data_IF_700928091354
#
_entry.id   IF_700928091354
#
_cell.length_a   1.000
_cell.length_b   1.000
_cell.length_c   1.000
_cell.angle_alpha   90.00
_cell.angle_beta   90.00
_cell.angle_gamma   90.00
#
_symmetry.space_group_name_H-M   'P 1'
#
loop_
_entity.id
_entity.type
_entity.pdbx_description
1 polymer ?
#
# COMPACT_ATOMS: atom_id res chain seq x y z
N UNK A 1 -13.05 -38.08 -18.44
CA UNK A 1 -11.84 -36.67 -18.35
C UNK A 1 -12.23 -35.59 -18.71
N UNK A 2 -12.76 -34.88 -17.69
CA UNK A 2 -13.54 -33.89 -17.24
C UNK A 2 -12.74 -32.19 -17.67
N UNK A 3 -12.82 -31.63 -18.71
CA UNK A 3 -12.74 -30.54 -18.98
C UNK A 3 -13.95 -29.63 -19.23
N UNK A 4 -15.07 -29.58 -18.79
CA UNK A 4 -16.30 -29.04 -18.95
C UNK A 4 -16.34 -28.00 -17.53
N UNK A 5 -16.58 -26.62 -17.33
CA UNK A 5 -17.00 -26.01 -16.26
C UNK A 5 -16.40 -25.73 -15.53
N UNK A 6 -15.51 -24.24 -15.64
CA UNK A 6 -15.07 -23.60 -14.89
C UNK A 6 -14.90 -21.92 -15.10
N UNK A 7 -15.62 -21.87 -15.98
CA UNK A 7 -15.62 -20.39 -16.66
C UNK A 7 -16.84 -19.35 -16.75
N UNK A 8 -17.70 -20.61 -15.81
CA UNK A 8 -19.27 -19.55 -16.11
C UNK A 8 -19.59 -18.58 -15.20
N UNK A 9 -20.25 -17.70 -16.10
CA UNK A 9 -20.67 -16.36 -15.03
C UNK A 9 -19.35 -15.10 -15.42
N UNK A 10 -18.40 -14.98 -15.89
CA UNK A 10 -18.42 -13.71 -16.61
C UNK A 10 -20.30 -12.57 -17.03
N UNK A 11 -20.30 -12.15 -16.18
CA UNK A 11 -21.82 -10.71 -16.95
C UNK A 11 -20.75 -10.21 -18.22
N UNK A 12 -21.30 -11.00 -19.11
CA UNK A 12 -20.43 -10.47 -20.84
C UNK A 12 -21.85 -8.74 -21.33
N UNK A 13 -20.85 -7.70 -21.20
CA UNK A 13 -22.07 -7.18 -22.10
C UNK A 13 -22.75 -7.34 -23.41
N UNK A 14 -23.98 -7.53 -23.89
CA UNK A 14 -24.66 -8.09 -24.99
C UNK A 14 -24.34 -7.14 -26.47
N UNK A 15 -23.53 -5.69 -25.86
CA UNK A 15 -23.48 -4.68 -26.48
C UNK A 15 -22.56 -4.86 -27.69
N UNK A 16 -22.45 -5.29 -29.01
CA UNK A 16 -20.96 -5.30 -29.59
C UNK A 16 -20.60 -3.86 -30.21
N UNK A 17 -20.22 -3.64 -29.98
CA UNK A 17 -19.06 -2.01 -29.86
C UNK A 17 -18.36 -2.61 -31.48
N UNK A 18 -18.60 -1.44 -32.34
CA UNK A 18 -18.15 -1.27 -33.68
C UNK A 18 -16.96 -0.16 -33.63
N UNK A 19 -15.75 -1.29 -33.46
CA UNK A 19 -14.61 -0.13 -34.06
C UNK A 19 -14.37 -0.38 -35.82
N UNK A 20 -14.06 0.96 -36.01
CA UNK A 20 -13.45 0.87 -37.23
C UNK A 20 -12.17 0.24 -37.78
N UNK A 21 -12.31 0.20 -39.12
CA UNK A 21 -11.47 -1.12 -39.45
C UNK A 21 -9.81 -0.63 -39.45
N UNK A 22 -9.54 0.31 -39.69
CA UNK A 22 -8.21 1.42 -39.51
C UNK A 22 -8.20 1.29 -37.60
N UNK A 23 -8.88 1.36 -36.56
CA UNK A 23 -8.45 0.83 -35.43
C UNK A 23 -8.26 -0.54 -34.91
N UNK A 24 -9.52 -1.25 -35.66
CA UNK A 24 -8.80 -2.76 -35.61
C UNK A 24 -7.56 -3.07 -36.15
N UNK A 25 -7.17 -2.93 -37.24
CA UNK A 25 -5.80 -2.71 -37.47
C UNK A 25 -4.94 -2.72 -36.66
N UNK A 26 -4.68 -1.16 -36.10
CA UNK A 26 -3.61 -0.64 -35.44
C UNK A 26 -3.81 -1.71 -33.81
N UNK A 27 -4.88 -1.92 -33.82
CA UNK A 27 -4.99 -2.86 -31.98
C UNK A 27 -4.67 -4.18 -32.33
N UNK A 28 -4.65 -4.45 -33.81
CA UNK A 28 -4.01 -6.02 -34.29
C UNK A 28 -2.65 -6.02 -33.90
N UNK A 29 -1.68 -5.30 -34.66
CA UNK A 29 -0.46 -4.42 -34.53
C UNK A 29 0.18 -4.85 -33.67
N UNK A 30 1.56 -5.87 -33.31
CA UNK A 30 2.22 -5.81 -32.47
C UNK A 30 3.10 -4.71 -32.34
N UNK A 31 3.64 -3.61 -33.32
CA UNK A 31 4.00 -2.94 -33.11
C UNK A 31 3.73 -1.40 -32.83
N UNK A 32 2.44 -1.50 -32.74
CA UNK A 32 1.73 -0.14 -32.35
C UNK A 32 1.43 -0.35 -30.98
N UNK A 33 0.85 -1.84 -30.50
CA UNK A 33 0.94 -1.61 -28.96
C UNK A 33 2.14 -1.71 -28.45
N UNK A 34 3.54 -2.29 -28.51
CA UNK A 34 5.02 -1.87 -28.18
C UNK A 34 4.57 -0.46 -28.01
N UNK A 35 4.70 -0.07 -29.05
CA UNK A 35 5.18 2.01 -29.18
C UNK A 35 3.64 2.52 -28.29
N UNK A 36 2.78 2.16 -28.31
CA UNK A 36 1.71 2.49 -27.04
C UNK A 36 2.22 2.50 -25.38
N UNK A 37 2.62 1.08 -25.39
CA UNK A 37 2.90 1.13 -24.11
C UNK A 37 4.09 1.86 -23.28
N UNK A 38 5.22 2.32 -24.52
CA UNK A 38 6.77 2.85 -24.18
C UNK A 38 6.20 4.35 -24.27
N UNK A 39 4.85 4.66 -24.81
CA UNK A 39 4.33 6.04 -24.73
C UNK A 39 3.73 6.22 -23.33
N UNK A 40 3.42 5.62 -22.59
CA UNK A 40 2.16 4.98 -21.45
C UNK A 40 3.76 5.31 -20.53
N UNK A 41 5.04 4.72 -20.53
CA UNK A 41 5.69 4.19 -19.39
C UNK A 41 6.53 5.74 -19.69
N UNK A 42 7.36 6.33 -20.74
CA UNK A 42 7.62 7.69 -20.85
C UNK A 42 6.46 8.70 -20.39
N UNK A 43 5.17 8.89 -20.64
CA UNK A 43 4.67 9.46 -19.97
C UNK A 43 4.49 9.43 -18.60
N UNK A 44 3.94 8.55 -17.94
CA UNK A 44 4.52 8.51 -16.57
C UNK A 44 5.69 8.71 -15.69
N UNK A 45 6.66 8.68 -16.51
CA UNK A 45 8.71 9.06 -16.23
C UNK A 45 8.15 10.87 -16.33
N UNK A 46 7.65 11.16 -17.43
CA UNK A 46 7.38 12.53 -17.78
C UNK A 46 6.10 13.67 -16.29
N UNK A 47 5.44 12.90 -16.02
CA UNK A 47 4.50 13.26 -15.00
C UNK A 47 4.45 12.85 -13.87
N UNK A 48 5.97 12.24 -13.44
CA UNK A 48 6.34 12.49 -12.12
C UNK A 48 6.89 13.44 -11.73
N UNK A 49 6.35 14.53 -11.73
CA UNK A 49 6.53 16.07 -11.47
C UNK A 49 7.08 16.14 -9.71
N UNK A 50 8.84 16.40 -10.24
CA UNK A 50 9.16 15.93 -9.45
C UNK A 50 8.93 14.60 -8.48
N UNK A 51 10.05 14.10 -8.68
CA UNK A 51 11.00 13.46 -7.09
C UNK A 51 11.42 14.67 -6.88
N UNK A 52 11.20 14.85 -5.98
CA UNK A 52 11.90 16.47 -5.19
C UNK A 52 13.10 16.06 -4.51
N UNK A 53 14.25 15.67 -5.52
CA UNK A 53 15.52 15.91 -4.44
C UNK A 53 15.00 17.20 -3.93
N UNK A 54 14.31 17.07 -2.45
CA UNK A 54 14.35 18.42 -1.52
C UNK A 54 15.37 19.13 -1.66
N UNK A 55 15.63 19.56 -2.17
CA UNK A 55 17.01 20.62 -2.08
C UNK A 55 16.67 21.39 -0.85
N UNK A 56 17.44 20.50 0.29
CA UNK A 56 17.34 20.87 1.64
C UNK A 56 18.07 23.07 1.52
N UNK A 57 17.24 23.99 1.04
CA UNK A 57 17.63 25.17 1.05
C UNK A 57 17.57 25.62 2.72
N UNK A 58 18.90 25.40 2.97
CA UNK A 58 18.75 26.27 4.64
C UNK A 58 18.39 27.53 4.78
N UNK A 59 17.50 27.94 4.35
CA UNK A 59 16.78 28.71 4.36
C UNK A 59 16.14 29.28 6.02
N UNK A 60 16.84 29.11 6.93
CA UNK A 60 16.68 29.68 8.49
C UNK A 60 16.45 30.65 8.83
N UNK A 61 15.48 31.28 8.17
CA UNK A 61 15.17 32.50 8.49
C UNK A 61 13.41 33.20 7.93
N UNK A 62 12.72 32.68 8.96
CA UNK A 62 11.18 33.19 9.23
C UNK A 62 10.49 32.61 10.82
N UNK A 63 11.29 33.23 11.59
CA UNK A 63 10.91 33.21 12.80
C UNK A 63 9.21 33.65 13.03
N UNK A 64 8.48 33.23 13.19
CA UNK A 64 7.00 33.64 13.77
C UNK A 64 6.73 32.23 14.22
N UNK A 65 6.81 32.44 15.75
CA UNK A 65 6.24 32.84 16.56
C UNK A 65 4.68 32.41 17.52
N UNK A 66 4.70 32.69 18.72
CA UNK A 66 3.86 31.73 19.63
C UNK A 66 3.09 31.11 19.90
N UNK A 67 3.46 29.91 20.36
CA UNK A 67 2.63 29.29 21.58
C UNK A 67 2.07 27.89 21.14
N UNK A 68 2.48 26.57 21.81
CA UNK A 68 1.79 25.86 22.45
C UNK A 68 2.57 24.67 22.88
N UNK A 69 3.00 24.98 23.75
CA UNK A 69 4.26 24.15 24.41
C UNK A 69 3.77 23.64 25.47
N UNK A 70 3.25 22.20 25.19
CA UNK A 70 2.91 21.27 26.09
C UNK A 70 3.33 19.54 25.63
N UNK A 71 4.94 19.16 25.69
CA UNK A 71 5.01 17.87 26.01
C UNK A 71 5.08 17.45 24.86
N UNK A 72 6.37 17.20 24.25
CA UNK A 72 6.86 16.18 23.14
C UNK A 72 8.58 16.32 23.45
N UNK A 73 8.93 16.03 24.93
CA UNK A 73 10.55 16.13 24.88
C UNK A 73 11.29 15.42 23.84
N UNK A 74 11.27 15.98 22.69
CA UNK A 74 12.20 15.74 21.69
C UNK A 74 13.39 15.30 22.46
N UNK A 75 13.87 14.33 22.63
CA UNK A 75 15.00 13.35 22.65
C UNK A 75 15.91 13.86 21.47
N UNK A 76 16.73 14.83 21.45
CA UNK A 76 17.43 14.93 20.34
C UNK A 76 18.08 13.74 20.05
N UNK A 77 18.18 12.97 19.24
CA UNK A 77 19.05 11.71 19.12
C UNK A 77 19.82 12.32 17.84
N UNK A 78 21.12 12.93 18.98
CA UNK A 78 22.49 13.45 18.57
C UNK A 78 23.42 11.92 17.87
N UNK A 79 22.90 12.29 16.72
CA UNK A 79 23.23 11.23 15.62
C UNK A 79 24.27 11.83 14.54
N UNK A 80 25.10 12.87 14.89
CA UNK A 80 26.04 13.39 14.20
C UNK A 80 26.99 12.63 12.67
N UNK A 81 26.71 10.95 13.25
CA UNK A 81 27.40 10.12 12.18
C UNK A 81 26.53 9.97 10.92
N UNK A 82 27.42 10.00 9.72
CA UNK A 82 26.60 9.75 8.56
C UNK A 82 25.61 8.24 8.72
N UNK A 83 24.67 8.26 8.45
CA UNK A 83 24.21 6.85 8.43
C UNK A 83 24.46 5.81 7.39
N UNK A 84 24.58 4.60 7.98
CA UNK A 84 25.12 3.21 7.11
C UNK A 84 24.07 3.05 5.89
N UNK A 85 24.58 2.72 4.91
CA UNK A 85 23.21 2.31 3.62
C UNK A 85 21.82 1.79 3.79
N UNK A 86 22.31 0.27 5.28
CA UNK A 86 21.32 0.25 5.84
C UNK A 86 20.01 0.84 6.72
N UNK A 87 20.95 1.33 7.35
CA UNK A 87 20.55 2.81 8.20
C UNK A 87 19.41 3.49 7.79
N UNK A 88 19.89 3.81 6.05
CA UNK A 88 19.02 5.10 5.18
C UNK A 88 17.65 3.80 4.82
N UNK A 89 18.50 2.46 4.57
CA UNK A 89 16.81 1.65 4.55
C UNK A 89 16.17 1.44 4.59
N UNK A 90 16.14 1.39 6.75
CA UNK A 90 15.51 1.25 7.21
C UNK A 90 14.32 2.11 7.69
N UNK A 91 15.16 3.43 7.48
CA UNK A 91 14.74 4.82 7.87
C UNK A 91 13.33 5.00 6.46
N UNK A 92 13.88 4.84 5.16
CA UNK A 92 12.96 5.33 4.02
C UNK A 92 11.89 3.78 4.27
N UNK A 93 12.12 2.71 4.63
CA UNK A 93 11.08 1.40 5.12
C UNK A 93 10.07 2.06 5.93
N UNK A 94 10.43 2.80 6.83
CA UNK A 94 9.33 3.53 8.10
C UNK A 94 8.49 4.72 7.05
N UNK A 95 9.61 5.43 6.44
CA UNK A 95 8.60 6.42 5.50
C UNK A 95 7.56 6.02 4.68
N UNK A 96 7.95 4.44 4.02
CA UNK A 96 6.86 4.04 2.86
C UNK A 96 6.02 4.20 3.31
N UNK A 97 4.90 3.88 2.92
CA UNK A 97 3.39 3.33 2.90
C UNK A 97 3.48 2.01 2.94
N UNK A 98 2.70 1.22 4.09
CA UNK A 98 3.05 -0.27 4.50
C UNK A 98 1.57 -0.59 4.22
N UNK A 99 1.21 -2.30 3.63
CA UNK A 99 -0.02 -2.45 3.63
C UNK A 99 0.33 -3.03 5.16
N UNK A 100 -1.25 -3.30 5.13
CA UNK A 100 -1.79 -4.19 6.73
C UNK A 100 -0.92 -5.54 7.21
N UNK A 101 -1.00 -6.25 6.14
CA UNK A 101 -0.24 -7.27 6.47
C UNK A 101 1.00 -7.69 6.86
N UNK A 102 2.14 -6.21 5.63
CA UNK A 102 3.45 -6.23 6.13
C UNK A 102 3.79 -5.74 7.48
N UNK A 103 3.16 -4.73 7.90
CA UNK A 103 2.83 -4.49 9.48
C UNK A 103 2.69 -5.83 10.33
N UNK A 104 1.40 -6.82 10.40
CA UNK A 104 1.58 -7.59 10.91
C UNK A 104 2.29 -8.85 10.88
N UNK A 105 3.09 -8.83 10.10
CA UNK A 105 4.59 -9.91 9.55
C UNK A 105 5.74 -9.33 11.03
N UNK A 106 5.95 -7.97 10.41
CA UNK A 106 7.02 -7.44 11.35
C UNK A 106 7.06 -7.09 12.82
N UNK A 107 5.64 -7.06 12.99
CA UNK A 107 5.25 -7.37 14.69
C UNK A 107 5.39 -8.65 15.39
N UNK A 108 5.84 -9.19 14.70
CA UNK A 108 6.30 -11.03 15.17
C UNK A 108 5.37 -11.62 15.74
N UNK A 109 3.83 -11.23 15.95
CA UNK A 109 3.12 -11.30 16.93
C UNK A 109 2.93 -12.97 17.72
N UNK A 110 3.58 -13.88 16.85
CA UNK A 110 3.83 -15.41 17.24
C UNK A 110 5.07 -15.32 18.33
N UNK A 111 5.44 -14.55 18.41
CA UNK A 111 6.24 -14.99 20.02
C UNK A 111 5.61 -14.37 21.18
N UNK A 112 4.28 -13.10 21.17
CA UNK A 112 3.95 -12.87 22.11
C UNK A 112 3.10 -14.05 23.12
N UNK A 113 3.25 -13.94 24.16
CA UNK A 113 2.81 -14.78 25.24
C UNK A 113 1.00 -15.47 24.86
N UNK A 114 0.85 -17.04 25.22
CA UNK A 114 -0.52 -17.13 24.81
C UNK A 114 -1.62 -16.63 25.50
N UNK A 115 -1.51 -15.53 26.58
CA UNK A 115 -2.51 -14.76 27.17
C UNK A 115 -2.29 -13.15 27.07
N UNK A 116 -1.37 -12.85 25.83
CA UNK A 116 -1.56 -11.61 25.33
C UNK A 116 -2.07 -11.62 24.31
N UNK A 117 -3.90 -10.95 24.10
CA UNK A 117 -4.45 -10.47 22.41
C UNK A 117 -3.62 -10.13 21.77
N UNK A 118 -3.94 -10.65 20.53
CA UNK A 118 -3.16 -10.31 19.48
C UNK A 118 -3.48 -10.09 18.29
N UNK A 119 -3.40 -9.81 16.33
CA UNK A 119 -4.06 -9.71 15.68
C UNK A 119 -4.46 -11.09 15.07
N UNK A 120 -3.62 -12.14 15.21
CA UNK A 120 -3.83 -13.28 14.91
C UNK A 120 -4.36 -14.05 15.57
N UNK A 121 -4.59 -14.34 17.04
CA UNK A 121 -5.35 -14.73 18.02
C UNK A 121 -6.93 -14.58 18.67
N UNK A 122 -6.57 -12.61 18.04
CA UNK A 122 -8.45 -12.25 18.59
C UNK A 122 -8.46 -12.43 17.98
N UNK A 123 -8.88 -13.22 16.38
CA UNK A 123 -9.48 -13.45 15.49
C UNK A 123 -10.19 -15.35 16.72
N UNK A 124 -9.77 -15.43 17.85
CA UNK A 124 -10.59 -16.44 18.27
C UNK A 124 -12.73 -16.00 18.27
N UNK A 125 -12.82 -16.57 16.91
CA UNK A 125 -14.07 -16.75 17.02
C UNK A 125 -15.41 -16.60 18.06
N UNK A 126 -16.57 -15.96 18.18
CA UNK A 126 -17.80 -15.64 19.16
C UNK A 126 -16.93 -17.25 20.10
N UNK A 127 -17.22 -16.70 21.69
CA UNK A 127 -16.95 -17.63 22.24
C UNK A 127 -17.87 -19.12 22.34
N UNK A 128 -16.95 -20.27 22.02
CA UNK A 128 -17.39 -21.97 22.21
C UNK A 128 -18.62 -21.97 23.10
N UNK A 129 -18.66 -21.49 24.04
CA UNK A 129 -19.91 -21.63 25.36
C UNK A 129 -20.93 -20.79 25.07
N UNK A 130 -21.66 -20.83 24.48
CA UNK A 130 -23.28 -19.83 24.41
C UNK A 130 -23.82 -20.10 25.94
N UNK A 131 -24.27 -19.37 26.83
CA UNK A 131 -25.27 -19.54 27.70
C UNK A 131 -26.48 -19.40 27.38
N UNK A 132 -27.29 -20.32 27.82
CA UNK A 132 -28.81 -21.15 27.83
C UNK A 132 -29.57 -19.73 27.85
N UNK A 133 -30.30 -19.35 26.51
CA UNK A 133 -31.59 -18.38 27.10
C UNK A 133 -32.55 -18.91 27.43
N UNK A 134 -33.22 -18.69 28.52
CA UNK A 134 -34.77 -19.21 28.50
C UNK A 134 -35.60 -17.96 28.50
N UNK A 135 -36.72 -18.57 27.64
CA UNK A 135 -37.49 -17.70 27.15
C UNK A 135 -38.96 -18.26 28.35
N UNK A 136 -39.60 -17.32 28.54
CA UNK A 136 -41.01 -17.37 29.10
C UNK A 136 -41.38 -17.88 28.43
N UNK A 137 -42.45 -19.38 28.08
CA UNK A 137 -43.49 -20.19 27.84
C UNK A 137 -44.82 -19.35 27.92
#
# INVERSE_FOLDING_TARGET
MDDEISGAVRRTSTRSRKVATKMAAALASSDNRTQAALARLDALENDNGGVETVEINDDDEASLDDDEEAYIQKKQSMSMKRKTRQGKAREIARKNPRTFLELVNEANLDALPPHVPNYLRAAVGPPSITSRRNFCT
#
